data_IF_713594037924
#
_entry.id   IF_713594037924
#
_cell.length_a   1.000
_cell.length_b   1.000
_cell.length_c   1.000
_cell.angle_alpha   90.00
_cell.angle_beta   90.00
_cell.angle_gamma   90.00
#
_symmetry.space_group_name_H-M   'P 1'
#
loop_
_entity.id
_entity.type
_entity.pdbx_description
1 polymer ?
#
# COMPACT_ATOMS: atom_id res chain seq x y z
N UNK A 1 28.07 69.75 12.86
CA UNK A 1 27.97 68.34 13.69
C UNK A 1 28.87 66.90 13.59
N UNK A 2 29.52 66.86 14.08
CA UNK A 2 30.74 65.82 13.84
C UNK A 2 30.72 64.91 12.85
N UNK A 3 31.44 64.94 11.47
CA UNK A 3 31.88 64.22 10.63
C UNK A 3 32.03 62.99 11.16
N UNK A 4 31.14 61.71 10.12
CA UNK A 4 31.06 60.59 10.63
C UNK A 4 32.12 60.44 10.08
N UNK A 5 33.10 59.09 10.49
CA UNK A 5 34.62 58.91 9.65
C UNK A 5 33.83 57.32 9.20
N UNK A 6 33.46 58.12 7.34
CA UNK A 6 32.96 56.59 7.16
C UNK A 6 34.13 55.38 6.18
N UNK A 7 35.22 56.13 5.94
CA UNK A 7 36.46 54.79 5.57
C UNK A 7 37.83 55.10 6.74
N UNK A 8 38.08 53.75 7.37
CA UNK A 8 39.29 53.67 8.23
C UNK A 8 40.22 52.90 7.70
N UNK A 9 41.45 52.96 7.32
CA UNK A 9 42.40 51.92 6.68
C UNK A 9 43.40 52.25 8.00
N UNK A 10 43.23 51.00 8.49
CA UNK A 10 44.80 50.94 9.95
C UNK A 10 45.95 49.85 9.11
N UNK A 11 47.06 50.34 10.35
CA UNK A 11 47.82 49.87 10.31
C UNK A 11 48.33 48.48 9.79
N UNK A 12 47.29 47.82 10.36
CA UNK A 12 47.29 46.57 9.85
C UNK A 12 47.02 45.64 8.93
N UNK A 13 46.44 46.76 7.88
CA UNK A 13 46.18 46.99 6.55
C UNK A 13 44.26 46.64 6.43
N UNK A 14 43.63 46.87 7.55
CA UNK A 14 42.34 46.13 7.68
C UNK A 14 41.61 47.83 7.14
N UNK A 15 40.56 47.81 5.93
CA UNK A 15 39.75 48.49 6.06
C UNK A 15 38.24 48.36 6.10
N UNK A 16 38.25 49.60 7.16
CA UNK A 16 36.50 49.69 7.59
C UNK A 16 35.88 50.69 6.62
N UNK A 17 34.56 50.58 6.37
CA UNK A 17 33.82 51.10 5.58
C UNK A 17 32.38 51.31 6.97
N UNK A 18 31.80 52.86 6.70
CA UNK A 18 30.89 52.84 8.27
C UNK A 18 31.30 52.15 9.77
N UNK A 19 32.73 51.82 9.85
CA UNK A 19 33.15 50.76 11.04
C UNK A 19 34.82 51.48 11.41
N UNK A 20 35.14 51.61 12.72
CA UNK A 20 36.63 51.74 13.43
C UNK A 20 36.98 50.74 13.74
N UNK A 21 36.37 49.53 14.05
CA UNK A 21 36.35 48.12 14.98
C UNK A 21 36.00 47.20 13.73
N UNK A 22 36.92 47.05 12.16
CA UNK A 22 37.20 45.84 11.25
C UNK A 22 36.63 44.63 11.61
N UNK A 23 35.82 43.53 11.29
CA UNK A 23 35.88 42.37 11.76
C UNK A 23 36.83 41.41 10.68
N UNK A 24 37.70 42.07 9.82
CA UNK A 24 38.63 41.35 8.72
C UNK A 24 39.50 42.61 8.02
N UNK A 25 39.94 41.87 7.27
CA UNK A 25 40.45 42.82 6.32
C UNK A 25 40.09 44.06 5.45
N UNK A 26 38.62 43.46 5.12
CA UNK A 26 37.37 44.37 4.76
C UNK A 26 36.10 44.21 5.10
N UNK A 27 36.08 45.15 6.10
CA UNK A 27 34.41 45.22 6.33
C UNK A 27 33.51 46.48 6.31
N UNK A 28 32.34 45.93 5.94
CA UNK A 28 31.61 46.87 5.13
C UNK A 28 30.41 46.81 6.31
N UNK A 29 29.71 47.99 7.15
CA UNK A 29 28.70 47.69 8.01
C UNK A 29 27.80 48.77 7.90
N UNK A 30 26.67 48.22 7.80
CA UNK A 30 26.00 49.73 7.95
C UNK A 30 25.16 50.49 8.83
N UNK A 31 25.33 51.52 8.62
CA UNK A 31 24.58 53.03 9.57
C UNK A 31 23.62 52.77 9.73
N UNK A 32 22.56 51.87 9.03
CA UNK A 32 20.95 51.45 9.28
C UNK A 32 20.73 50.30 9.26
N UNK A 33 19.64 49.72 10.01
CA UNK A 33 19.10 48.76 8.75
C UNK A 33 18.61 48.13 7.67
N UNK A 34 17.91 49.47 6.96
CA UNK A 34 17.67 49.43 5.89
C UNK A 34 19.07 49.91 4.72
N UNK A 35 19.80 50.20 5.16
CA UNK A 35 21.01 50.65 4.11
C UNK A 35 21.49 48.94 3.15
N UNK A 36 21.74 49.33 1.86
CA UNK A 36 22.77 47.84 1.13
C UNK A 36 24.08 48.38 1.43
N UNK A 37 24.40 46.95 2.57
CA UNK A 37 25.72 47.01 2.13
C UNK A 37 26.83 46.85 1.53
N UNK A 38 26.67 45.74 0.50
CA UNK A 38 27.26 46.12 -0.58
C UNK A 38 26.40 45.66 -2.15
N UNK A 39 26.75 46.06 -2.86
CA UNK A 39 26.08 45.87 -4.54
C UNK A 39 26.93 45.32 -5.42
N UNK A 40 27.00 44.31 -5.86
CA UNK A 40 28.04 44.05 -7.00
C UNK A 40 26.75 43.93 -8.46
N UNK A 41 27.07 44.87 -9.19
CA UNK A 41 26.70 45.15 -10.78
C UNK A 41 27.37 44.77 -11.89
N UNK A 42 26.91 44.03 -12.85
CA UNK A 42 27.73 43.75 -13.57
C UNK A 42 27.60 44.50 -14.89
N UNK A 43 28.85 44.27 -16.02
CA UNK A 43 28.51 45.30 -16.88
C UNK A 43 27.34 44.88 -18.20
N UNK A 44 27.03 45.35 -18.83
CA UNK A 44 26.16 45.20 -19.97
C UNK A 44 27.04 44.30 -20.70
N UNK A 45 26.02 42.81 -21.09
CA UNK A 45 26.80 41.98 -21.61
C UNK A 45 27.84 40.73 -20.73
N UNK A 46 27.69 41.38 -19.41
CA UNK A 46 29.04 40.12 -18.33
C UNK A 46 28.61 38.92 -18.78
N UNK A 47 29.65 37.96 -19.24
CA UNK A 47 30.46 36.64 -19.27
C UNK A 47 30.84 35.92 -18.09
N UNK A 48 31.70 36.87 -17.15
CA UNK A 48 31.69 36.43 -16.25
C UNK A 48 31.25 36.28 -14.75
N UNK A 49 31.63 35.54 -13.89
CA UNK A 49 30.80 35.56 -12.52
C UNK A 49 30.60 36.72 -11.76
N UNK A 50 29.91 37.27 -11.43
CA UNK A 50 29.66 38.43 -10.10
C UNK A 50 30.40 38.47 -9.34
N UNK A 51 30.56 37.40 -8.47
CA UNK A 51 31.41 36.73 -7.49
C UNK A 51 32.00 35.73 -7.32
N UNK A 52 32.73 35.35 -7.05
CA UNK A 52 33.81 33.95 -6.54
C UNK A 52 34.15 34.02 -5.51
N UNK A 53 33.72 32.85 -4.29
CA UNK A 53 34.62 32.44 -2.98
C UNK A 53 35.30 31.32 -3.69
N UNK A 54 37.00 31.60 -3.71
CA UNK A 54 38.29 30.75 -3.99
C UNK A 54 38.97 29.97 -3.06
N UNK A 55 39.64 29.01 -3.17
CA UNK A 55 40.78 28.66 -2.53
C UNK A 55 41.71 29.23 -2.84
N UNK A 56 42.94 28.80 -1.80
CA UNK A 56 44.61 29.74 -2.03
C UNK A 56 44.75 28.92 -3.53
N UNK A 57 44.26 28.41 -4.32
CA UNK A 57 45.17 27.21 -5.51
C UNK A 57 44.38 28.35 -6.74
N UNK A 58 43.44 29.11 -6.09
CA UNK A 58 42.60 29.54 -7.35
C UNK A 58 41.30 28.55 -7.68
N UNK A 59 41.07 28.06 -7.23
CA UNK A 59 39.71 27.13 -7.12
C UNK A 59 38.38 27.41 -7.30
N UNK A 60 37.33 27.57 -7.82
CA UNK A 60 35.93 28.38 -7.16
C UNK A 60 35.18 27.24 -6.90
N UNK A 61 34.88 27.64 -5.52
CA UNK A 61 34.38 26.47 -4.71
C UNK A 61 32.68 27.15 -4.90
N UNK A 62 32.58 28.00 -5.03
CA UNK A 62 31.14 28.54 -5.10
C UNK A 62 31.02 30.28 -5.78
N UNK A 63 30.38 30.22 -6.60
CA UNK A 63 29.88 31.35 -7.26
C UNK A 63 28.65 32.40 -7.43
N UNK A 64 28.44 33.71 -7.64
CA UNK A 64 26.82 33.82 -8.31
C UNK A 64 27.90 34.24 -10.07
N UNK A 65 26.82 33.77 -10.60
CA UNK A 65 26.87 33.60 -12.62
C UNK A 65 26.37 35.02 -12.98
N UNK A 66 26.59 35.51 -13.61
CA UNK A 66 26.71 36.95 -14.48
C UNK A 66 24.34 36.80 -14.41
N UNK A 67 24.25 35.75 -14.29
CA UNK A 67 22.44 35.68 -14.66
C UNK A 67 22.07 35.66 -12.65
N UNK A 68 23.06 35.78 -12.18
CA UNK A 68 22.12 35.90 -10.25
C UNK A 68 22.57 33.97 -9.90
N UNK A 69 22.82 33.46 -10.68
CA UNK A 69 22.19 32.16 -10.32
C UNK A 69 23.64 31.63 -9.16
N UNK A 70 23.48 31.15 -8.40
CA UNK A 70 24.55 30.93 -7.37
C UNK A 70 25.14 29.17 -7.70
N UNK A 71 25.96 29.47 -8.06
CA UNK A 71 26.77 27.58 -8.12
C UNK A 71 27.78 27.76 -6.78
N UNK A 72 27.20 26.68 -6.18
CA UNK A 72 28.03 25.71 -4.85
C UNK A 72 28.62 24.22 -5.39
N UNK A 73 29.83 24.14 -6.23
CA UNK A 73 29.96 23.36 -6.34
C UNK A 73 30.96 22.70 -4.96
N UNK A 74 31.41 22.79 -4.21
CA UNK A 74 31.76 22.30 -3.14
C UNK A 74 30.52 22.11 -2.10
N UNK A 75 29.46 22.20 -2.43
CA UNK A 75 28.07 21.44 -1.82
C UNK A 75 27.52 22.42 -0.71
N UNK A 76 26.19 22.51 -1.04
CA UNK A 76 25.40 23.21 0.30
C UNK A 76 25.17 22.32 1.85
N UNK A 77 25.65 23.01 2.93
CA UNK A 77 25.60 22.17 4.00
C UNK A 77 24.70 23.46 4.92
N UNK A 78 23.33 22.58 5.14
CA UNK A 78 22.25 23.56 6.00
C UNK A 78 22.14 22.99 7.42
N UNK A 79 21.88 23.31 8.17
CA UNK A 79 21.53 23.26 9.80
C UNK A 79 19.79 23.53 9.72
N UNK A 80 19.31 24.00 8.55
CA UNK A 80 17.74 23.62 9.07
C UNK A 80 17.10 23.34 7.39
N UNK A 81 16.16 24.04 6.71
CA UNK A 81 15.30 23.81 5.94
C UNK A 81 15.89 24.84 4.49
N UNK A 82 16.72 24.01 3.48
CA UNK A 82 16.94 24.53 2.25
C UNK A 82 15.59 24.32 1.23
N UNK A 83 15.19 25.56 1.48
CA UNK A 83 14.10 26.00 0.43
C UNK A 83 13.99 26.33 -1.33
N UNK A 84 13.73 25.52 -1.76
CA UNK A 84 14.20 25.94 -3.41
C UNK A 84 12.74 25.83 -4.01
N UNK A 85 12.48 27.37 -3.84
CA UNK A 85 11.12 27.72 -4.70
C UNK A 85 11.32 28.89 -5.82
N UNK A 86 11.60 27.84 -7.08
CA UNK A 86 10.84 28.14 -8.12
C UNK A 86 9.54 27.47 -8.63
N UNK A 87 8.57 27.73 -9.45
CA UNK A 87 7.68 27.20 -10.46
C UNK A 87 8.73 26.19 -11.44
N UNK A 88 8.49 25.12 -11.64
CA UNK A 88 9.35 24.19 -12.38
C UNK A 88 10.81 23.64 -11.77
N UNK A 89 10.74 23.71 -10.35
CA UNK A 89 12.13 23.33 -9.87
C UNK A 89 12.40 21.73 -10.28
N UNK A 90 13.14 21.28 -10.32
CA UNK A 90 13.68 20.22 -10.48
C UNK A 90 14.78 19.80 -9.03
N UNK A 91 14.60 18.68 -8.27
CA UNK A 91 15.79 18.16 -7.45
C UNK A 91 16.22 17.24 -8.24
N UNK A 92 17.66 17.91 -8.88
CA UNK A 92 18.33 16.82 -9.60
C UNK A 92 19.31 15.77 -8.59
N UNK A 93 18.90 15.01 -8.38
CA UNK A 93 20.10 14.41 -7.32
C UNK A 93 21.22 13.51 -8.53
N UNK A 94 22.38 13.67 -8.71
CA UNK A 94 23.08 12.40 -9.60
C UNK A 94 23.08 11.16 -9.13
N UNK A 95 24.42 10.49 -8.99
CA UNK A 95 24.63 9.53 -8.57
C UNK A 95 23.96 9.27 -7.12
N UNK A 96 23.99 9.82 -6.08
CA UNK A 96 23.28 10.12 -5.23
C UNK A 96 21.76 9.97 -4.52
N UNK A 97 21.27 10.07 -3.80
CA UNK A 97 19.83 9.67 -3.08
C UNK A 97 19.54 11.10 -2.71
N UNK A 98 18.29 11.53 -2.40
CA UNK A 98 17.64 12.55 -2.24
C UNK A 98 17.92 12.86 -0.87
N UNK A 99 18.12 11.73 -0.14
CA UNK A 99 19.04 11.44 1.42
C UNK A 99 19.93 10.24 1.83
N UNK A 100 21.17 10.48 2.50
CA UNK A 100 21.53 9.49 2.89
C UNK A 100 21.92 10.21 4.62
N UNK A 101 21.10 9.15 5.69
CA UNK A 101 21.23 9.33 6.85
C UNK A 101 22.09 8.48 7.59
N UNK A 102 23.33 9.09 8.17
CA UNK A 102 24.48 8.26 9.01
C UNK A 102 23.52 7.44 10.37
N UNK A 103 22.42 8.25 10.56
CA UNK A 103 21.94 7.50 12.24
C UNK A 103 20.54 9.09 12.49
N UNK A 104 19.69 7.79 13.04
CA UNK A 104 18.52 7.85 13.50
C UNK A 104 17.34 8.76 12.94
N UNK A 105 16.39 8.54 12.29
CA UNK A 105 15.12 8.50 12.53
C UNK A 105 14.84 9.78 11.12
N UNK A 106 15.59 9.39 9.78
CA UNK A 106 15.25 11.11 8.90
C UNK A 106 13.76 9.97 7.32
N UNK A 107 13.14 10.79 7.39
CA UNK A 107 11.85 10.53 6.60
C UNK A 107 11.90 11.74 5.64
N UNK A 108 11.64 11.38 4.38
CA UNK A 108 11.21 11.90 3.12
C UNK A 108 9.83 12.72 3.11
N UNK A 109 9.47 13.56 3.52
CA UNK A 109 8.13 14.29 3.35
C UNK A 109 7.76 14.84 2.46
N UNK A 110 7.14 14.08 1.10
CA UNK A 110 7.02 14.93 -0.05
C UNK A 110 4.89 15.02 -0.01
N UNK A 111 5.43 16.77 0.54
CA UNK A 111 4.12 17.25 0.35
C UNK A 111 3.88 17.68 -1.31
N UNK A 112 3.25 16.78 -2.00
CA UNK A 112 2.82 17.30 -3.27
C UNK A 112 1.25 17.01 -3.59
N UNK A 113 1.14 18.47 -4.19
CA UNK A 113 -0.26 19.25 -4.76
C UNK A 113 -0.63 18.11 -5.66
N UNK A 114 -0.39 17.05 -6.78
CA UNK A 114 -0.27 16.47 -7.80
C UNK A 114 0.48 14.78 -7.96
N UNK A 115 0.66 14.48 -8.90
CA UNK A 115 1.00 12.47 -8.34
C UNK A 115 2.53 12.59 -7.99
N UNK A 116 3.21 11.53 -7.40
CA UNK A 116 4.05 10.74 -7.28
C UNK A 116 4.13 9.85 -8.43
N UNK A 117 5.34 10.18 -9.84
CA UNK A 117 5.30 8.93 -11.01
C UNK A 117 6.64 8.46 -10.75
N UNK A 118 6.49 7.60 -10.77
CA UNK A 118 7.88 6.61 -11.31
C UNK A 118 8.08 6.68 -12.54
N UNK A 119 9.02 7.35 -13.18
CA UNK A 119 9.65 7.14 -14.96
C UNK A 119 10.72 5.62 -15.11
N UNK A 120 10.43 4.92 -15.57
CA UNK A 120 11.25 3.51 -15.59
C UNK A 120 12.64 3.21 -14.76
N UNK A 121 11.86 2.35 -13.92
CA UNK A 121 13.33 1.06 -12.85
C UNK A 121 13.01 1.76 -11.80
N UNK A 122 12.20 3.11 -11.36
CA UNK A 122 12.32 3.35 -9.85
C UNK A 122 11.32 2.66 -9.06
N UNK A 123 11.40 1.73 -7.86
CA UNK A 123 11.04 1.20 -7.37
C UNK A 123 11.10 1.70 -5.90
N UNK A 124 9.56 2.12 -5.43
CA UNK A 124 9.01 2.34 -4.27
C UNK A 124 9.55 1.51 -3.06
N UNK A 125 10.36 1.32 -2.20
CA UNK A 125 10.81 0.27 -1.66
C UNK A 125 11.19 0.92 -0.02
N UNK A 126 9.91 -0.23 0.85
CA UNK A 126 10.19 0.00 2.41
C UNK A 126 11.35 -1.06 2.97
N UNK A 127 12.21 -0.14 3.48
CA UNK A 127 13.88 -0.95 3.58
C UNK A 127 13.87 -0.91 5.25
N UNK A 128 13.26 -1.19 6.15
CA UNK A 128 13.58 -2.28 7.43
C UNK A 128 12.69 -2.75 7.86
N UNK A 129 12.92 -3.90 9.23
CA UNK A 129 11.65 -5.00 9.08
C UNK A 129 10.17 -4.26 10.30
N UNK A 130 9.62 -3.19 10.29
CA UNK A 130 8.47 -2.86 10.71
C UNK A 130 8.24 -1.75 9.83
N UNK A 131 8.69 -1.83 8.45
CA UNK A 131 7.70 -0.32 7.89
C UNK A 131 6.56 -1.13 6.52
N UNK A 132 5.27 0.01 7.06
CA UNK A 132 4.14 -0.51 6.16
C UNK A 132 4.31 0.66 4.79
N UNK A 133 3.96 0.24 3.63
CA UNK A 133 2.91 1.23 2.59
C UNK A 133 1.74 1.19 3.11
N UNK A 134 1.53 2.96 3.54
CA UNK A 134 0.50 3.10 4.20
C UNK A 134 -0.26 3.93 2.82
N UNK A 135 -1.41 3.99 2.45
CA UNK A 135 -2.02 4.41 0.98
C UNK A 135 -3.36 4.56 1.74
N UNK A 136 -3.26 5.82 2.34
CA UNK A 136 -5.25 6.52 2.86
C UNK A 136 -5.22 7.55 2.17
N UNK A 137 -6.60 7.87 2.24
CA UNK A 137 -7.59 8.32 1.48
C UNK A 137 -8.55 9.28 2.97
N UNK A 138 -7.45 10.58 3.40
CA UNK A 138 -8.14 11.33 4.31
C UNK A 138 -9.11 12.43 4.08
N UNK A 139 -9.93 12.02 3.80
CA UNK A 139 -11.41 13.18 3.50
C UNK A 139 -12.67 12.78 3.59
N UNK A 140 -13.78 13.36 4.03
CA UNK A 140 -15.13 12.79 3.94
C UNK A 140 -15.82 12.56 2.61
N UNK A 141 -16.21 11.27 2.29
CA UNK A 141 -16.67 10.75 1.29
C UNK A 141 -16.09 10.55 -0.12
N UNK A 142 -15.18 9.73 -0.21
CA UNK A 142 -14.70 9.51 -1.48
C UNK A 142 -15.01 8.68 -2.48
N UNK A 143 -15.97 8.97 -3.69
CA UNK A 143 -16.17 7.90 -4.54
C UNK A 143 -15.17 7.54 -5.23
N UNK A 144 -14.29 7.79 -5.25
CA UNK A 144 -13.03 7.72 -5.90
C UNK A 144 -12.50 6.34 -5.14
N UNK A 145 -11.62 5.41 -5.67
CA UNK A 145 -11.17 4.02 -5.02
C UNK A 145 -9.53 4.79 -4.43
N UNK A 146 -9.02 4.65 -3.11
CA UNK A 146 -8.17 4.87 -2.49
C UNK A 146 -6.89 4.54 -2.92
N UNK A 147 -6.87 3.30 -3.74
CA UNK A 147 -5.32 2.54 -4.58
C UNK A 147 -6.53 1.72 -5.46
N UNK A 148 -5.31 2.15 -6.66
CA UNK A 148 -6.06 1.65 -7.99
C UNK A 148 -4.68 1.03 -8.56
N UNK A 149 -4.40 -0.26 -8.86
CA UNK A 149 -3.56 -0.91 -9.35
C UNK A 149 -4.08 -1.50 -10.79
N UNK A 150 -2.84 -1.02 -11.62
CA UNK A 150 -3.64 -0.86 -13.57
C UNK A 150 -2.53 -1.03 -14.40
N UNK A 151 -2.97 -2.32 -14.82
CA UNK A 151 -1.32 -2.72 -16.08
C UNK A 151 -1.36 -1.55 -16.99
N UNK A 152 -0.74 -2.23 -18.22
CA UNK A 152 -0.75 -1.40 -19.64
C UNK A 152 -1.74 -1.66 -20.24
N UNK A 153 -1.55 -1.43 -20.94
CA UNK A 153 -3.27 -2.16 -22.42
C UNK A 153 -2.78 -3.24 -22.90
N UNK A 154 -1.83 -3.45 -22.69
CA UNK A 154 -0.91 -5.29 -23.30
C UNK A 154 0.00 -5.75 -22.34
N UNK A 155 -0.90 -6.16 -20.49
CA UNK A 155 -0.21 -6.11 -19.51
C UNK A 155 -0.52 -7.95 -19.75
N UNK A 156 0.71 -8.89 -19.51
CA UNK A 156 0.69 -10.21 -19.62
C UNK A 156 0.87 -10.95 -18.26
N UNK A 157 1.89 -10.00 -17.31
CA UNK A 157 2.55 -10.33 -15.86
C UNK A 157 0.90 -10.07 -14.74
N UNK A 158 1.46 -10.62 -13.82
CA UNK A 158 0.44 -10.10 -12.80
C UNK A 158 -0.05 -9.14 -12.06
N UNK A 159 -0.88 -8.64 -11.99
CA UNK A 159 -1.02 -7.11 -11.19
C UNK A 159 -0.54 -6.96 -9.85
N UNK A 160 -0.78 -7.91 -9.13
CA UNK A 160 -0.53 -8.00 -7.71
C UNK A 160 0.34 -9.38 -7.34
N UNK A 161 1.44 -9.78 -6.73
CA UNK A 161 1.81 -10.64 -5.93
C UNK A 161 2.38 -10.65 -4.37
N UNK A 162 2.13 -11.55 -3.39
CA UNK A 162 2.68 -11.21 -2.78
C UNK A 162 3.27 -12.76 -2.49
N UNK A 163 4.92 -12.42 -1.81
CA UNK A 163 5.86 -13.54 -2.24
C UNK A 163 6.77 -13.46 -1.10
N UNK A 164 7.13 -15.21 -0.96
CA UNK A 164 8.34 -14.89 0.25
C UNK A 164 9.91 -14.53 -0.24
N UNK A 165 10.75 -14.11 0.80
CA UNK A 165 11.86 -13.63 1.15
C UNK A 165 12.74 -14.82 -0.60
N UNK A 166 12.51 -15.52 -0.65
CA UNK A 166 13.11 -16.59 -1.69
C UNK A 166 11.76 -16.37 -3.49
N UNK A 167 11.44 -15.70 -2.95
CA UNK A 167 10.64 -15.61 -4.64
C UNK A 167 9.52 -16.08 -4.91
N UNK A 168 8.88 -17.06 -4.12
CA UNK A 168 7.59 -18.27 -4.01
C UNK A 168 6.47 -17.07 -4.13
N UNK A 169 5.63 -16.80 -5.20
CA UNK A 169 4.42 -16.46 -5.09
C UNK A 169 3.34 -17.42 -3.78
N UNK A 170 3.08 -16.58 -3.02
CA UNK A 170 1.91 -17.24 -2.18
C UNK A 170 0.29 -17.02 -2.75
N UNK A 171 0.51 -15.29 -2.73
CA UNK A 171 -1.15 -15.03 -3.53
C UNK A 171 -0.48 -13.89 -4.62
N UNK A 172 -1.41 -13.75 -5.73
CA UNK A 172 -1.38 -13.22 -6.68
C UNK A 172 -2.50 -12.62 -6.94
N UNK A 173 -2.88 -11.24 -7.73
CA UNK A 173 -3.79 -11.11 -9.09
C UNK A 173 -3.28 -10.64 -10.26
N UNK A 174 -4.22 -11.55 -11.17
CA UNK A 174 -3.24 -11.88 -12.17
C UNK A 174 -3.62 -10.77 -13.19
N UNK A 175 -3.13 -10.85 -14.43
CA UNK A 175 -3.57 -9.73 -15.51
C UNK A 175 -5.22 -9.63 -16.45
N UNK A 176 -5.77 -11.09 -15.64
CA UNK A 176 -7.20 -10.89 -15.92
C UNK A 176 -8.15 -10.88 -14.43
N UNK A 177 -7.31 -10.34 -13.73
CA UNK A 177 -8.36 -10.32 -12.15
C UNK A 177 -8.24 -11.17 -11.56
N UNK A 178 -7.85 -12.83 -11.63
CA UNK A 178 -8.14 -13.84 -10.78
C UNK A 178 -7.40 -13.75 -9.90
N UNK A 179 -8.22 -14.36 -8.35
CA UNK A 179 -7.41 -14.28 -7.35
C UNK A 179 -6.66 -15.83 -7.05
N UNK A 180 -5.44 -15.97 -7.14
CA UNK A 180 -5.07 -16.98 -6.81
C UNK A 180 -4.28 -17.20 -5.45
N UNK A 181 -4.56 -17.86 -4.62
CA UNK A 181 -3.94 -18.35 -2.82
C UNK A 181 -3.78 -19.80 -3.01
N UNK A 182 -2.21 -19.87 -2.26
CA UNK A 182 -1.42 -21.03 -2.35
C UNK A 182 -2.18 -22.01 -1.07
N UNK A 183 -2.48 -21.51 0.30
CA UNK A 183 -3.15 -21.77 1.41
C UNK A 183 -4.29 -20.57 1.55
N UNK A 184 -5.57 -20.78 1.49
CA UNK A 184 -6.34 -19.82 2.39
C UNK A 184 -7.21 -20.46 3.56
N UNK A 185 -7.27 -19.39 4.39
CA UNK A 185 -8.47 -19.70 5.56
C UNK A 185 -9.38 -18.50 5.72
N UNK A 186 -10.43 -18.96 5.28
CA UNK A 186 -11.84 -17.89 5.68
C UNK A 186 -12.37 -17.70 7.13
N UNK A 187 -12.06 -16.94 7.73
CA UNK A 187 -12.38 -15.96 9.32
C UNK A 187 -13.79 -15.36 8.94
N UNK A 188 -14.64 -16.17 8.49
CA UNK A 188 -16.55 -15.89 8.49
C UNK A 188 -17.04 -16.37 6.96
N UNK A 189 -18.19 -15.82 6.29
CA UNK A 189 -18.82 -16.39 5.46
C UNK A 189 -18.28 -16.30 4.12
N UNK A 190 -17.47 -17.04 3.33
CA UNK A 190 -17.54 -16.34 1.62
C UNK A 190 -19.00 -16.72 0.90
N UNK A 191 -18.63 -15.50 -0.01
CA UNK A 191 -20.39 -15.49 -0.42
C UNK A 191 -19.66 -15.50 -1.80
N UNK A 192 -20.46 -16.37 -2.59
CA UNK A 192 -19.97 -16.26 -4.24
C UNK A 192 -21.69 -16.52 -4.70
N UNK A 193 -21.74 -15.27 -5.89
CA UNK A 193 -22.76 -15.01 -6.37
C UNK A 193 -23.20 -15.35 -7.60
N UNK A 194 -22.75 -16.10 -8.19
CA UNK A 194 -22.65 -16.52 -9.49
C UNK A 194 -21.64 -18.54 -8.95
N UNK A 195 -21.13 -18.92 -10.15
CA UNK A 195 -21.09 -20.07 -9.96
C UNK A 195 -19.70 -20.46 -9.42
N UNK A 196 -19.33 -21.23 -8.37
CA UNK A 196 -18.14 -22.38 -8.12
C UNK A 196 -17.97 -23.38 -8.35
N UNK A 197 -16.38 -23.92 -8.52
CA UNK A 197 -16.32 -25.56 -8.62
C UNK A 197 -14.95 -25.63 -7.70
N UNK A 198 -15.77 -26.60 -6.99
CA UNK A 198 -15.39 -27.16 -5.93
C UNK A 198 -14.42 -28.79 -6.66
N UNK A 199 -12.85 -28.78 -6.74
CA UNK A 199 -12.72 -29.96 -7.22
C UNK A 199 -11.99 -30.86 -5.73
N UNK A 200 -13.01 -31.88 -5.23
CA UNK A 200 -12.49 -32.36 -4.36
C UNK A 200 -13.45 -33.08 -4.22
N UNK A 201 -13.51 -33.98 -2.38
CA UNK A 201 -14.65 -34.58 -1.78
C UNK A 201 -14.83 -33.36 -0.75
N UNK A 202 -15.32 -32.38 -1.40
CA UNK A 202 -16.42 -31.63 -0.53
C UNK A 202 -17.86 -31.93 -0.40
N UNK A 203 -18.12 -32.11 0.70
CA UNK A 203 -20.15 -32.03 1.08
C UNK A 203 -20.38 -30.39 1.44
N UNK A 204 -20.78 -29.60 0.69
CA UNK A 204 -21.30 -28.08 1.71
C UNK A 204 -22.38 -28.33 2.02
N UNK A 205 -22.78 -28.30 3.33
CA UNK A 205 -23.61 -28.49 4.41
C UNK A 205 -25.19 -27.67 4.71
N UNK A 206 -24.97 -26.49 3.88
CA UNK A 206 -25.93 -25.32 4.20
C UNK A 206 -27.31 -25.57 4.54
N UNK A 207 -27.69 -27.03 3.29
CA UNK A 207 -28.91 -27.06 3.74
C UNK A 207 -29.70 -28.86 4.01
N UNK A 208 -28.25 -29.31 3.91
CA UNK A 208 -28.37 -30.96 4.09
C UNK A 208 -29.08 -31.16 5.49
N UNK A 209 -30.28 -32.08 6.01
CA UNK A 209 -30.46 -32.68 6.58
C UNK A 209 -30.54 -34.15 6.64
N UNK A 210 -29.75 -35.06 8.24
CA UNK A 210 -29.93 -36.43 8.58
C UNK A 210 -30.41 -36.64 9.63
N UNK A 211 -30.44 -37.99 9.53
CA UNK A 211 -30.69 -38.68 10.68
C UNK A 211 -29.93 -40.00 10.45
N UNK A 212 -29.24 -40.40 11.15
CA UNK A 212 -28.04 -41.00 11.89
C UNK A 212 -28.21 -42.23 12.87
N UNK A 213 -28.11 -43.65 12.71
CA UNK A 213 -29.00 -44.77 13.44
C UNK A 213 -30.53 -44.60 13.98
N UNK A 214 -31.27 -43.81 13.24
CA UNK A 214 -32.52 -43.48 13.34
C UNK A 214 -33.21 -45.44 13.40
N UNK A 215 -33.62 -45.11 14.77
CA UNK A 215 -35.02 -46.53 14.84
C UNK A 215 -36.17 -46.32 14.18
N UNK A 216 -36.23 -47.71 13.43
CA UNK A 216 -37.68 -47.88 13.00
C UNK A 216 -38.39 -48.62 13.71
N UNK A 217 -39.56 -47.98 13.67
CA UNK A 217 -40.93 -48.64 14.79
C UNK A 217 -40.88 -49.74 14.52
N UNK A 218 -40.71 -50.56 15.50
CA UNK A 218 -41.21 -52.42 15.21
C UNK A 218 -42.30 -53.26 14.10
N UNK A 219 -41.82 -53.93 13.34
CA UNK A 219 -43.22 -54.25 12.64
C UNK A 219 -43.59 -53.58 11.61
N UNK A 220 -42.96 -52.50 11.56
CA UNK A 220 -43.59 -51.75 9.99
C UNK A 220 -42.69 -51.69 8.99
N UNK A 221 -43.55 -51.47 7.22
CA UNK A 221 -42.81 -51.19 6.01
C UNK A 221 -42.59 -50.08 5.78
N UNK A 222 -43.10 -49.12 6.55
CA UNK A 222 -42.34 -47.37 6.44
C UNK A 222 -42.62 -46.52 7.34
N UNK A 223 -41.38 -45.92 7.28
CA UNK A 223 -41.93 -44.84 8.43
C UNK A 223 -41.54 -42.72 8.03
N UNK A 224 -41.94 -42.20 8.42
CA UNK A 224 -42.28 -41.06 8.31
C UNK A 224 -41.36 -40.52 8.42
N UNK A 225 -40.43 -39.55 8.21
CA UNK A 225 -39.20 -38.32 8.73
C UNK A 225 -39.79 -37.01 8.60
N UNK A 226 -40.10 -36.42 9.79
CA UNK A 226 -40.13 -35.37 9.82
C UNK A 226 -38.84 -34.25 9.81
N UNK A 227 -38.82 -32.77 9.03
CA UNK A 227 -37.89 -32.24 9.17
C UNK A 227 -37.90 -31.08 10.33
N UNK A 228 -37.17 -30.75 11.35
CA UNK A 228 -37.11 -29.48 12.48
C UNK A 228 -37.55 -28.61 11.75
N UNK A 229 -36.90 -28.61 10.29
CA UNK A 229 -37.06 -26.99 9.81
C UNK A 229 -37.75 -27.25 8.54
N UNK A 230 -38.78 -26.43 7.93
CA UNK A 230 -39.67 -26.77 6.57
C UNK A 230 -38.06 -26.50 5.27
N UNK A 231 -38.53 -27.07 4.49
CA UNK A 231 -37.47 -26.60 3.51
C UNK A 231 -38.47 -26.04 2.46
N UNK A 232 -37.72 -24.77 1.43
CA UNK A 232 -38.60 -24.17 0.66
C UNK A 232 -39.67 -24.28 -0.20
N UNK A 233 -39.44 -26.23 -0.40
CA UNK A 233 -40.13 -26.87 -1.74
C UNK A 233 -39.36 -28.28 -1.68
N UNK A 234 -40.43 -29.18 -2.18
CA UNK A 234 -40.10 -30.96 -2.30
C UNK A 234 -38.89 -30.99 -3.20
N UNK A 235 -38.49 -30.40 -3.59
CA UNK A 235 -36.88 -30.64 -5.01
C UNK A 235 -35.60 -30.33 -3.87
N UNK A 236 -35.32 -31.58 -3.48
CA UNK A 236 -34.11 -31.84 -2.94
C UNK A 236 -33.94 -33.34 -3.03
N UNK A 237 -32.56 -33.83 -2.98
CA UNK A 237 -32.41 -35.36 -3.34
C UNK A 237 -32.52 -35.90 -1.96
N UNK A 238 -32.99 -37.14 -1.61
CA UNK A 238 -32.99 -38.09 -0.51
C UNK A 238 -32.78 -39.31 -0.78
N UNK A 239 -32.12 -39.82 0.31
CA UNK A 239 -30.98 -41.45 0.36
C UNK A 239 -31.49 -41.97 1.42
N UNK A 240 -31.74 -43.19 1.93
CA UNK A 240 -31.87 -43.71 2.93
C UNK A 240 -31.08 -45.51 2.94
N UNK A 241 -30.67 -46.10 3.89
CA UNK A 241 -29.98 -46.79 3.81
C UNK A 241 -30.02 -47.54 5.31
N UNK A 242 -30.55 -48.89 4.88
CA UNK A 242 -31.28 -49.38 6.35
C UNK A 242 -30.64 -50.91 6.29
N UNK A 243 -30.13 -51.41 7.73
CA UNK A 243 -29.45 -52.43 8.14
C UNK A 243 -29.97 -53.65 7.73
N UNK A 244 -30.82 -53.82 7.69
CA UNK A 244 -31.87 -55.09 7.23
C UNK A 244 -32.42 -55.03 6.31
N UNK A 245 -33.10 -54.52 5.78
CA UNK A 245 -33.82 -54.53 4.03
C UNK A 245 -33.50 -53.38 3.18
N UNK A 246 -33.52 -53.71 1.82
CA UNK A 246 -33.71 -52.41 0.73
C UNK A 246 -34.35 -51.97 1.38
N UNK A 247 -34.79 -49.93 1.00
CA UNK A 247 -35.13 -49.39 1.17
C UNK A 247 -34.99 -47.93 0.37
N UNK A 248 -36.53 -47.33 0.29
CA UNK A 248 -36.72 -46.29 -0.67
C UNK A 248 -37.36 -44.92 0.29
N UNK A 249 -37.58 -43.49 -0.66
CA UNK A 249 -38.08 -42.19 -0.84
C UNK A 249 -39.09 -42.36 -1.34
N UNK A 250 -40.30 -41.94 -0.66
CA UNK A 250 -41.61 -41.96 -1.43
C UNK A 250 -42.05 -40.23 -0.65
N UNK A 251 -43.17 -39.80 -1.10
CA UNK A 251 -43.71 -38.77 -0.63
C UNK A 251 -43.17 -37.24 0.04
N UNK A 252 -42.03 -37.03 -0.78
CA UNK A 252 -41.18 -36.21 -0.50
C UNK A 252 -42.19 -34.75 -0.51
N UNK A 253 -42.07 -34.02 0.71
CA UNK A 253 -42.89 -32.59 0.98
C UNK A 253 -41.87 -31.47 1.68
N UNK A 254 -42.15 -30.22 1.83
CA UNK A 254 -41.40 -29.39 2.10
C UNK A 254 -41.31 -29.59 3.92
N UNK A 255 -42.14 -30.11 4.46
CA UNK A 255 -41.46 -30.53 6.08
C UNK A 255 -41.47 -32.28 6.11
N UNK A 256 -40.73 -33.15 5.19
CA UNK A 256 -40.61 -34.28 5.31
C UNK A 256 -40.94 -35.14 4.02
N UNK A 257 -40.27 -36.58 4.24
CA UNK A 257 -40.87 -37.40 3.48
C UNK A 257 -40.97 -39.16 3.96
N UNK A 258 -41.20 -40.01 3.25
CA UNK A 258 -41.37 -41.63 3.84
C UNK A 258 -40.60 -42.20 3.38
N UNK A 259 -39.78 -42.88 4.20
CA UNK A 259 -38.38 -43.74 4.01
C UNK A 259 -39.78 -45.59 3.87
N UNK A 260 -39.40 -46.34 2.34
CA UNK A 260 -40.29 -47.16 2.42
C UNK A 260 -39.49 -48.75 2.81
N UNK A 261 -39.31 -49.80 3.51
CA UNK A 261 -38.66 -50.83 3.50
C UNK A 261 -39.05 -51.88 2.51
N UNK A 262 -38.68 -52.35 1.88
CA UNK A 262 -39.15 -53.87 1.36
C UNK A 262 -39.57 -54.99 2.07
N UNK A 263 -39.14 -54.92 3.42
CA UNK A 263 -39.20 -56.23 4.40
C UNK A 263 -39.81 -55.15 5.58
N UNK A 264 -40.51 -55.48 6.75
CA UNK A 264 -40.94 -54.87 7.58
C UNK A 264 -39.90 -54.68 8.85
N UNK A 265 -39.89 -54.02 9.13
CA UNK A 265 -38.60 -53.83 10.38
C UNK A 265 -38.66 -55.20 11.44
N UNK A 266 -37.64 -54.95 11.89
CA UNK A 266 -37.49 -56.15 13.22
C UNK A 266 -38.25 -55.95 14.15
N UNK A 267 -39.07 -56.94 14.95
CA UNK A 267 -40.10 -56.60 16.08
C UNK A 267 -39.34 -56.61 17.67
N UNK A 268 -38.12 -57.22 17.44
CA UNK A 268 -37.27 -56.34 18.74
C UNK A 268 -36.46 -55.44 18.57
N UNK A 269 -36.73 -54.05 17.87
CA UNK A 269 -36.57 -52.60 17.73
C UNK A 269 -35.43 -52.82 17.21
N UNK A 270 -34.37 -53.48 17.11
CA UNK A 270 -33.25 -53.58 16.51
C UNK A 270 -33.01 -52.61 14.98
N UNK A 271 -34.13 -52.70 14.36
CA UNK A 271 -34.26 -51.92 12.90
C UNK A 271 -33.57 -50.72 13.06
N UNK A 272 -32.42 -50.56 12.29
CA UNK A 272 -31.68 -49.25 12.28
C UNK A 272 -31.29 -48.33 10.76
N UNK A 273 -31.55 -47.69 10.71
CA UNK A 273 -31.63 -46.98 9.22
C UNK A 273 -30.79 -45.72 8.95
N UNK A 274 -30.33 -45.36 8.13
CA UNK A 274 -29.78 -44.18 8.09
C UNK A 274 -30.16 -43.16 6.80
N UNK A 275 -30.57 -41.85 7.10
CA UNK A 275 -30.67 -41.20 5.51
C UNK A 275 -30.51 -39.73 5.96
N UNK A 276 -30.26 -39.24 4.44
CA UNK A 276 -29.68 -37.83 4.15
C UNK A 276 -30.81 -37.21 3.01
N UNK A 277 -30.58 -36.02 3.58
CA UNK A 277 -31.11 -34.94 2.44
C UNK A 277 -30.05 -34.33 2.17
N UNK A 278 -29.59 -33.97 0.77
CA UNK A 278 -28.85 -33.28 0.00
C UNK A 278 -29.49 -32.00 -0.75
N UNK A 279 -29.21 -30.80 -0.57
CA UNK A 279 -30.03 -29.69 -1.08
C UNK A 279 -28.74 -28.39 -1.70
#
# INVERSE_FOLDING_TARGET
GAEQERLTVRSDGNIGIGTNASLGQLAVVNDTAADVGLVIQGAASQTGNLQEWRDSTGTVLSSVGSNGVINANAGIASSGNLVLSPTGTYIIVGTKRIMQSTGGGSYIQLNLQGDLASYSGWTMRTQNGGTTLLVDGAGNTPTSPVSVIKGSATQTGDLLQAQNSAGTVLAKIDASGHLTVKNAVVQGTLTVTDSAIFNGNFITFSSNVRGKNVTASASVTSQNITFGTPHADADYAAFCNSIWAPCWVSNKTTTGFRVNFETSSPSDGSGRFDWFVAR
#
